data_IF_500403389210
#
_entry.id   IF_500403389210
#
_cell.length_a   1.000
_cell.length_b   1.000
_cell.length_c   1.000
_cell.angle_alpha   90.00
_cell.angle_beta   90.00
_cell.angle_gamma   90.00
#
_symmetry.space_group_name_H-M   'P 1'
#
loop_
_entity.id
_entity.type
_entity.pdbx_description
1 polymer ?
#
# COMPACT_ATOMS: atom_id res chain seq x y z
N UNK A 1 -13.42 -23.13 -11.61
CA UNK A 1 -12.21 -23.37 -12.11
C UNK A 1 -11.13 -22.55 -12.81
N UNK A 2 -12.23 -22.45 -14.11
CA UNK A 2 -11.63 -21.61 -15.41
C UNK A 2 -11.33 -20.33 -15.10
N UNK A 3 -12.42 -20.00 -14.29
CA UNK A 3 -12.63 -18.17 -13.52
C UNK A 3 -11.19 -17.91 -12.34
N UNK A 4 -11.30 -18.54 -11.74
CA UNK A 4 -9.79 -18.06 -10.95
C UNK A 4 -8.62 -18.78 -11.91
N UNK A 5 -8.46 -19.51 -12.57
CA UNK A 5 -6.78 -19.42 -13.57
C UNK A 5 -7.06 -18.49 -14.64
N UNK A 6 -8.03 -18.02 -14.83
CA UNK A 6 -8.07 -16.83 -15.53
C UNK A 6 -7.60 -15.43 -14.73
N UNK A 7 -8.05 -15.34 -13.79
CA UNK A 7 -7.58 -14.13 -12.45
C UNK A 7 -6.43 -14.22 -12.35
N UNK A 8 -5.98 -15.08 -11.83
CA UNK A 8 -4.04 -15.67 -11.59
C UNK A 8 -3.55 -15.42 -12.83
N UNK A 9 -3.19 -15.60 -13.94
CA UNK A 9 -3.15 -15.27 -15.16
C UNK A 9 -3.18 -14.17 -15.46
N UNK A 10 -4.42 -13.20 -15.28
CA UNK A 10 -4.26 -11.68 -15.42
C UNK A 10 -3.37 -10.98 -14.24
N UNK A 11 -3.71 -11.54 -13.74
CA UNK A 11 -2.71 -10.51 -12.00
C UNK A 11 -1.42 -11.17 -11.91
N UNK A 12 -0.15 -12.40 -12.71
CA UNK A 12 0.71 -12.50 -13.07
C UNK A 12 0.79 -11.67 -14.51
N UNK A 13 0.52 -11.61 -15.44
CA UNK A 13 0.64 -10.74 -16.57
C UNK A 13 1.03 -9.27 -16.24
N UNK A 14 -0.12 -8.70 -15.67
CA UNK A 14 -0.29 -7.52 -14.77
C UNK A 14 1.10 -7.06 -14.09
N UNK A 15 1.64 -7.89 -13.39
CA UNK A 15 2.60 -8.25 -12.44
C UNK A 15 4.18 -7.87 -12.97
N UNK A 16 3.90 -8.89 -14.48
CA UNK A 16 5.02 -8.51 -15.10
C UNK A 16 4.91 -7.48 -16.24
N UNK A 17 4.04 -6.77 -16.47
CA UNK A 17 3.95 -5.91 -16.95
C UNK A 17 3.86 -4.37 -16.65
N UNK A 18 3.26 -4.16 -14.76
CA UNK A 18 3.44 -3.08 -14.78
C UNK A 18 4.59 -2.04 -14.55
N UNK A 19 4.37 -0.82 -14.72
CA UNK A 19 5.38 -0.04 -14.93
C UNK A 19 5.27 0.91 -13.50
N UNK A 20 6.35 1.11 -12.48
CA UNK A 20 5.99 2.10 -11.18
C UNK A 20 5.53 3.58 -12.16
N UNK A 21 4.60 4.16 -10.97
CA UNK A 21 4.31 5.22 -11.45
C UNK A 21 5.57 6.38 -11.41
N UNK A 22 6.28 6.56 -10.86
CA UNK A 22 7.48 7.50 -10.53
C UNK A 22 8.68 7.07 -11.97
N UNK A 23 8.71 6.16 -12.58
CA UNK A 23 9.27 5.45 -13.98
C UNK A 23 8.84 6.44 -15.24
N UNK A 24 7.36 6.43 -15.31
CA UNK A 24 6.60 7.23 -16.59
C UNK A 24 7.22 8.39 -16.20
N UNK A 25 7.02 9.11 -17.65
CA UNK A 25 7.43 10.83 -17.53
C UNK A 25 6.19 11.44 -17.42
N UNK A 26 5.61 12.48 -17.03
CA UNK A 26 3.98 13.11 -16.97
C UNK A 26 3.86 13.31 -18.26
N UNK A 27 2.46 12.94 -18.62
CA UNK A 27 1.86 13.52 -19.86
C UNK A 27 2.14 14.78 -20.05
N UNK A 28 1.99 15.66 -21.12
CA UNK A 28 1.76 17.30 -21.42
C UNK A 28 0.61 17.17 -20.89
N UNK A 29 0.86 18.43 -20.19
CA UNK A 29 -0.36 19.44 -19.90
C UNK A 29 -1.35 19.12 -21.70
N UNK A 30 -2.85 19.16 -21.68
CA UNK A 30 -3.63 19.30 -22.39
C UNK A 30 -3.79 20.89 -23.02
N UNK A 31 -3.25 20.75 -23.87
CA UNK A 31 -2.92 22.24 -24.74
C UNK A 31 -1.09 22.80 -25.01
N UNK A 32 -0.08 22.09 -24.23
CA UNK A 32 1.17 22.02 -24.25
C UNK A 32 1.87 21.60 -25.58
N UNK A 33 2.49 21.88 -26.12
CA UNK A 33 3.00 21.90 -27.93
C UNK A 33 3.63 20.57 -27.62
N UNK A 34 3.68 19.94 -28.60
CA UNK A 34 3.88 18.31 -28.84
C UNK A 34 5.58 18.54 -28.26
N UNK A 35 5.86 17.65 -27.08
CA UNK A 35 6.82 16.82 -26.67
C UNK A 35 8.42 17.64 -26.43
N UNK A 36 8.38 18.26 -25.12
CA UNK A 36 9.75 17.76 -24.43
C UNK A 36 10.44 16.82 -24.65
N UNK A 37 11.03 15.94 -25.20
CA UNK A 37 11.61 14.59 -25.49
C UNK A 37 12.47 14.84 -23.82
N UNK A 38 12.14 13.85 -22.77
CA UNK A 38 13.21 13.83 -21.53
C UNK A 38 14.64 14.03 -21.94
N UNK A 39 15.01 14.90 -21.47
CA UNK A 39 16.86 14.74 -21.78
C UNK A 39 17.45 13.72 -21.10
N UNK A 40 18.68 13.41 -21.70
CA UNK A 40 19.46 12.23 -21.06
C UNK A 40 19.60 12.13 -19.38
N UNK A 41 19.60 13.21 -18.86
CA UNK A 41 19.61 13.36 -17.63
C UNK A 41 18.53 13.08 -16.64
N UNK A 42 17.26 13.08 -17.31
CA UNK A 42 16.37 12.81 -16.67
C UNK A 42 16.10 11.03 -16.81
N UNK A 43 16.82 10.57 -18.13
CA UNK A 43 16.95 8.83 -17.89
C UNK A 43 17.49 8.33 -17.15
N UNK A 44 18.94 9.19 -16.59
CA UNK A 44 19.89 8.98 -15.95
C UNK A 44 19.56 8.84 -14.43
N UNK A 45 18.99 9.96 -13.92
CA UNK A 45 17.98 10.08 -12.69
C UNK A 45 17.14 9.07 -12.46
N UNK A 46 16.23 8.17 -13.46
CA UNK A 46 15.91 6.53 -13.39
C UNK A 46 16.35 5.70 -13.17
N UNK A 47 17.59 5.54 -13.46
CA UNK A 47 18.44 4.23 -13.49
C UNK A 47 18.33 2.96 -12.65
N UNK A 48 18.52 3.76 -11.39
CA UNK A 48 17.89 2.53 -10.50
C UNK A 48 16.64 1.96 -10.36
N UNK A 49 15.99 2.87 -10.91
CA UNK A 49 14.55 2.42 -10.70
C UNK A 49 14.69 1.52 -11.65
N UNK A 50 14.90 1.34 -12.83
CA UNK A 50 15.26 0.77 -13.51
C UNK A 50 15.78 -0.69 -13.71
N UNK A 51 16.80 -0.39 -13.03
CA UNK A 51 17.15 -1.40 -12.05
C UNK A 51 16.81 -2.53 -11.32
N UNK A 52 15.75 -1.86 -10.38
CA UNK A 52 14.93 -2.67 -9.24
C UNK A 52 14.20 -3.18 -9.73
N UNK A 53 13.60 -2.77 -11.20
CA UNK A 53 12.41 -3.27 -11.94
C UNK A 53 12.57 -4.45 -12.29
N UNK A 54 13.79 -4.18 -12.64
CA UNK A 54 14.48 -5.53 -13.97
C UNK A 54 14.81 -6.72 -12.90
N UNK A 55 15.65 -6.23 -11.97
CA UNK A 55 15.89 -7.38 -10.60
C UNK A 55 14.49 -7.90 -10.34
N UNK A 56 13.14 -7.14 -9.69
CA UNK A 56 11.83 -7.36 -9.34
C UNK A 56 11.43 -8.41 -10.35
N UNK A 57 11.38 -8.02 -11.62
CA UNK A 57 11.20 -8.72 -12.54
C UNK A 57 11.47 -10.48 -13.23
N UNK A 58 13.14 -10.20 -12.72
CA UNK A 58 13.94 -11.87 -12.97
C UNK A 58 13.35 -12.55 -11.42
N UNK A 59 13.13 -12.16 -10.23
CA UNK A 59 12.84 -12.71 -9.11
C UNK A 59 11.36 -13.22 -9.34
N UNK A 60 10.61 -12.35 -10.00
CA UNK A 60 8.73 -12.74 -10.24
C UNK A 60 8.94 -13.73 -11.18
N UNK A 61 9.45 -13.59 -12.04
CA UNK A 61 9.62 -14.55 -13.42
C UNK A 61 10.00 -16.13 -12.60
N UNK A 62 11.35 -15.89 -12.34
CA UNK A 62 11.94 -17.15 -11.67
C UNK A 62 10.59 -18.04 -10.20
N UNK A 63 10.27 -17.16 -9.64
CA UNK A 63 8.99 -17.58 -8.36
C UNK A 63 7.53 -17.92 -9.19
N UNK A 64 7.60 -17.46 -10.02
CA UNK A 64 6.41 -17.75 -11.12
C UNK A 64 6.85 -19.36 -12.20
N UNK A 65 8.02 -19.73 -12.36
CA UNK A 65 8.59 -20.96 -13.10
C UNK A 65 8.20 -21.79 -11.96
N UNK A 66 9.06 -21.22 -10.65
CA UNK A 66 8.83 -22.35 -9.50
C UNK A 66 7.43 -23.10 -9.35
N UNK A 67 6.85 -21.69 -9.53
CA UNK A 67 5.21 -22.65 -9.04
C UNK A 67 4.72 -23.26 -9.76
N UNK A 68 4.65 -23.01 -10.74
CA UNK A 68 3.98 -24.14 -12.17
C UNK A 68 4.05 -25.32 -11.74
N UNK A 69 5.13 -26.23 -10.96
CA UNK A 69 5.04 -27.62 -11.05
C UNK A 69 3.98 -27.98 -10.70
N UNK A 70 2.96 -27.65 -9.56
CA UNK A 70 1.94 -27.98 -8.87
C UNK A 70 0.79 -27.76 -9.62
N UNK A 71 -0.05 -29.13 -9.68
CA UNK A 71 -1.69 -29.10 -10.24
C UNK A 71 -2.77 -27.80 -9.89
N UNK A 72 -2.57 -27.26 -8.56
CA UNK A 72 -3.07 -25.99 -8.24
C UNK A 72 -2.02 -24.52 -7.96
N UNK A 73 -2.46 -23.39 -8.50
CA UNK A 73 -2.34 -22.28 -8.13
C UNK A 73 -1.74 -22.01 -6.66
N UNK A 74 -0.54 -21.76 -5.79
CA UNK A 74 -0.36 -21.50 -4.48
C UNK A 74 -0.62 -21.05 -4.53
N UNK A 75 -1.42 -20.36 -3.24
CA UNK A 75 -1.51 -18.66 -2.67
C UNK A 75 -0.33 -18.29 -1.82
N UNK A 76 0.74 -18.82 -2.00
CA UNK A 76 1.80 -18.21 -0.80
C UNK A 76 2.94 -17.22 -1.65
N UNK A 77 2.56 -17.48 -2.88
CA UNK A 77 3.54 -16.24 -3.94
C UNK A 77 2.98 -15.41 -3.52
N UNK A 78 1.78 -14.85 -3.76
CA UNK A 78 0.82 -13.90 -3.77
C UNK A 78 0.82 -13.28 -2.29
N UNK A 79 0.55 -14.12 -1.05
CA UNK A 79 0.91 -13.43 0.07
C UNK A 79 2.41 -12.97 0.84
N UNK A 80 3.45 -13.67 -0.15
CA UNK A 80 4.63 -13.22 0.07
C UNK A 80 4.74 -11.58 -0.38
N UNK A 81 4.20 -11.70 -1.99
CA UNK A 81 4.55 -10.20 -2.63
C UNK A 81 3.46 -9.07 -2.27
N UNK A 82 2.23 -9.64 -0.86
CA UNK A 82 1.33 -8.81 -0.23
C UNK A 82 2.03 -8.32 1.31
N UNK A 83 2.64 -9.40 1.77
CA UNK A 83 3.47 -9.08 2.99
C UNK A 83 4.59 -8.36 2.60
N UNK A 84 5.27 -7.89 1.19
CA UNK A 84 6.37 -7.37 1.33
C UNK A 84 7.38 -6.76 1.55
N UNK A 85 8.06 -5.77 2.27
CA UNK A 85 9.18 -5.49 2.60
C UNK A 85 10.26 -6.83 2.80
N UNK A 86 10.47 -7.49 3.57
CA UNK A 86 11.39 -8.52 3.34
C UNK A 86 11.07 -9.77 3.25
N UNK A 87 10.20 -10.01 3.28
CA UNK A 87 9.34 -11.65 2.76
C UNK A 87 10.15 -11.90 1.32
N UNK A 88 10.18 -11.42 0.48
CA UNK A 88 10.98 -11.56 -0.64
C UNK A 88 11.99 -10.47 -1.25
N UNK A 89 13.22 -10.86 -1.94
CA UNK A 89 14.76 -9.48 -1.98
C UNK A 89 14.75 -8.89 -0.71
N UNK A 90 14.72 -9.57 -0.15
CA UNK A 90 15.62 -9.12 1.26
C UNK A 90 16.91 -8.53 1.37
N UNK A 91 17.55 -8.11 2.59
CA UNK A 91 18.93 -7.60 2.37
C UNK A 91 20.13 -8.25 2.05
N UNK A 92 19.77 -9.64 2.32
CA UNK A 92 21.00 -10.64 2.06
C UNK A 92 20.55 -11.40 0.19
N UNK A 93 19.50 -11.14 -0.26
CA UNK A 93 19.68 -10.97 -1.75
C UNK A 93 19.96 -10.00 -2.45
N UNK A 94 19.52 -8.65 -1.50
CA UNK A 94 20.16 -7.10 -2.41
C UNK A 94 21.98 -7.42 -1.87
N UNK A 95 22.58 -7.60 -0.85
CA UNK A 95 23.97 -7.74 -0.95
C UNK A 95 24.58 -8.58 -2.12
N UNK A 96 23.95 -10.34 -2.14
CA UNK A 96 24.10 -10.91 -3.36
C UNK A 96 24.48 -10.47 -4.47
N UNK A 97 23.44 -9.41 -4.61
CA UNK A 97 23.45 -8.67 -5.94
C UNK A 97 24.38 -7.54 -5.83
N UNK A 98 24.72 -6.65 -4.61
CA UNK A 98 25.55 -5.75 -5.09
C UNK A 98 27.39 -6.55 -4.86
N UNK A 99 27.37 -7.60 -4.72
CA UNK A 99 28.73 -8.53 -5.22
C UNK A 99 28.82 -8.89 -6.38
N UNK A 100 28.02 -8.87 -7.36
CA UNK A 100 27.97 -9.28 -9.04
C UNK A 100 28.12 -7.96 -9.54
N UNK A 101 27.47 -6.86 -8.73
CA UNK A 101 27.64 -5.44 -9.55
C UNK A 101 28.21 -4.26 -8.72
N UNK A 102 29.39 -4.17 -8.61
CA UNK A 102 30.04 -3.34 -7.57
C UNK A 102 29.45 -1.94 -7.71
N UNK A 103 29.13 -1.18 -6.85
CA UNK A 103 28.78 0.34 -7.30
C UNK A 103 28.70 1.10 -5.69
N UNK A 104 28.62 2.17 -5.43
CA UNK A 104 28.80 2.81 -4.29
C UNK A 104 27.73 3.05 -3.15
N UNK A 105 27.97 3.02 -1.83
CA UNK A 105 27.37 2.83 -0.86
C UNK A 105 26.04 3.75 -1.15
N UNK A 106 25.83 4.87 -1.53
CA UNK A 106 25.25 6.19 -2.13
C UNK A 106 23.82 4.99 -3.15
N UNK A 107 24.49 4.43 -4.16
CA UNK A 107 24.06 3.75 -4.92
C UNK A 107 23.01 2.50 -4.20
N UNK A 108 23.74 1.79 -3.39
CA UNK A 108 23.11 0.47 -2.56
C UNK A 108 21.38 1.36 -2.22
N UNK A 109 21.94 2.54 -1.46
CA UNK A 109 21.01 3.03 -0.79
C UNK A 109 19.96 3.34 -1.59
N UNK A 110 20.17 4.10 -2.67
CA UNK A 110 19.03 4.34 -3.84
C UNK A 110 18.24 3.22 -4.78
N UNK A 111 19.26 2.34 -4.90
CA UNK A 111 18.67 0.98 -5.27
C UNK A 111 17.39 0.52 -4.46
N UNK A 112 18.07 0.16 -2.79
CA UNK A 112 16.98 -0.48 -1.48
C UNK A 112 15.24 0.30 -1.51
N UNK A 113 16.01 1.68 -1.55
CA UNK A 113 14.74 2.73 -1.91
C UNK A 113 13.44 2.33 -2.62
N UNK A 114 14.43 2.26 -4.34
CA UNK A 114 13.44 2.53 -5.33
C UNK A 114 12.75 0.58 -4.91
N UNK A 115 13.22 -0.47 -4.83
CA UNK A 115 13.20 -1.68 -4.71
C UNK A 115 11.96 -1.85 -3.98
N UNK A 116 11.79 -0.58 -2.44
CA UNK A 116 10.94 -1.00 -1.39
C UNK A 116 9.94 0.12 -2.39
N UNK A 117 9.75 1.24 -2.72
CA UNK A 117 9.06 1.36 -3.43
C UNK A 117 7.90 0.38 -4.60
N UNK A 118 8.61 0.12 -5.72
CA UNK A 118 8.83 -1.55 -6.18
C UNK A 118 7.36 -2.34 -5.48
N UNK A 119 7.86 -2.95 -4.63
CA UNK A 119 7.39 -4.31 -3.38
C UNK A 119 5.96 -3.10 -2.81
N UNK A 120 6.03 -1.81 -2.38
CA UNK A 120 4.67 -1.57 -2.40
C UNK A 120 3.57 -1.34 -3.44
N UNK A 121 4.02 -0.77 -4.82
CA UNK A 121 3.29 -0.55 -5.66
C UNK A 121 2.67 -2.21 -6.34
N UNK A 122 3.42 -3.17 -5.95
CA UNK A 122 2.77 -4.49 -6.17
C UNK A 122 1.56 -4.84 -5.11
N UNK A 123 1.86 -4.76 -4.21
CA UNK A 123 0.58 -5.09 -3.69
C UNK A 123 -0.68 -5.15 -3.98
N UNK A 124 -0.97 -3.42 -4.38
CA UNK A 124 -2.78 -3.37 -4.41
C UNK A 124 -2.95 -4.44 -6.27
N UNK A 125 -1.85 -5.18 -6.52
CA UNK A 125 -2.23 -5.45 -8.01
C UNK A 125 -2.70 -7.68 -7.40
N UNK A 126 -2.27 -7.97 -6.29
CA UNK A 126 -2.07 -9.09 -5.58
C UNK A 126 -3.55 -9.09 -4.83
N UNK A 127 -4.01 -7.91 -4.39
CA UNK A 127 -4.47 -7.75 -3.33
C UNK A 127 -6.62 -8.65 -3.84
N UNK A 128 -6.70 -8.22 -4.73
CA UNK A 128 -7.96 -9.00 -5.29
C UNK A 128 -7.80 -10.51 -5.24
N UNK A 129 -6.61 -11.15 -5.17
CA UNK A 129 -6.84 -12.54 -5.13
C UNK A 129 -6.71 -12.96 -4.06
N UNK A 130 -6.37 -12.38 -2.92
CA UNK A 130 -6.15 -12.61 -0.93
C UNK A 130 -7.59 -12.13 -0.40
N UNK A 131 -8.50 -11.46 -1.16
CA UNK A 131 -10.07 -11.39 -0.66
C UNK A 131 -10.41 -12.68 -0.34
N UNK A 132 -10.96 -12.93 0.80
CA UNK A 132 -12.03 -14.32 0.85
C UNK A 132 -13.06 -14.09 0.55
N UNK A 133 -13.72 -14.79 -0.30
CA UNK A 133 -15.23 -15.16 -0.52
C UNK A 133 -15.78 -15.75 0.27
N UNK A 134 -15.27 -16.35 1.17
CA UNK A 134 -16.18 -17.36 2.09
C UNK A 134 -16.73 -16.49 2.84
N UNK A 135 -17.84 -16.92 3.77
CA UNK A 135 -18.80 -16.31 4.50
C UNK A 135 -18.30 -16.79 6.16
N UNK A 136 -17.41 -18.06 5.82
CA UNK A 136 -17.38 -19.06 7.01
C UNK A 136 -16.25 -17.78 7.94
N UNK A 137 -15.80 -16.84 9.04
CA UNK A 137 -14.85 -16.61 9.93
C UNK A 137 -13.88 -17.16 9.36
N UNK A 138 -12.98 -17.43 8.62
CA UNK A 138 -11.43 -18.23 8.95
C UNK A 138 -10.60 -17.08 8.33
N UNK A 139 -9.77 -16.77 9.44
CA UNK A 139 -8.50 -16.04 8.89
C UNK A 139 -8.39 -16.10 7.23
N UNK A 140 -8.20 -15.57 6.25
CA UNK A 140 -8.00 -15.74 4.59
C UNK A 140 -5.81 -15.76 5.07
N UNK A 141 -5.58 -15.33 5.97
CA UNK A 141 -4.06 -15.38 5.69
C UNK A 141 -3.56 -16.78 6.07
N UNK A 142 -4.30 -17.69 6.27
CA UNK A 142 -4.21 -18.88 6.40
C UNK A 142 -4.55 -20.39 5.62
N UNK A 143 -5.68 -19.52 4.85
CA UNK A 143 -6.53 -20.87 3.82
C UNK A 143 -5.25 -21.30 3.20
N UNK A 144 -4.84 -22.50 2.63
CA UNK A 144 -3.72 -23.63 1.51
C UNK A 144 -4.19 -23.19 0.36
N UNK A 145 -5.29 -22.63 -0.27
CA UNK A 145 -5.87 -22.68 -0.94
C UNK A 145 -6.11 -21.24 -1.72
N UNK A 146 -6.14 -20.76 -2.88
CA UNK A 146 -7.25 -19.09 -2.75
C UNK A 146 -8.53 -19.30 -3.57
N UNK A 147 -9.62 -18.43 -3.24
CA UNK A 147 -11.14 -18.58 -3.19
C UNK A 147 -11.21 -17.38 -3.88
N UNK A 148 -12.37 -18.40 -4.96
CA UNK A 148 -12.74 -17.27 -6.11
C UNK A 148 -14.41 -17.67 -6.46
N UNK A 149 -14.55 -18.24 -5.89
CA UNK A 149 -15.98 -19.02 -5.35
C UNK A 149 -17.00 -18.13 -4.93
N UNK A 150 -18.19 -17.18 -5.12
CA UNK A 150 -19.35 -16.78 -4.80
C UNK A 150 -20.32 -17.64 -4.92
N UNK A 151 -20.92 -17.90 -3.67
CA UNK A 151 -22.12 -18.98 -3.70
C UNK A 151 -22.99 -18.20 -3.37
N UNK A 152 -24.15 -17.94 -4.75
CA UNK A 152 -25.05 -17.54 -4.12
C UNK A 152 -26.46 -18.04 -3.55
N UNK A 153 -27.54 -17.36 -2.81
CA UNK A 153 -28.55 -18.04 -2.24
C UNK A 153 -29.33 -18.91 -2.94
N UNK A 154 -29.61 -18.56 -3.99
CA UNK A 154 -30.06 -19.15 -5.25
C UNK A 154 -29.87 -20.53 -5.39
N UNK A 155 -28.07 -20.56 -5.76
CA UNK A 155 -27.18 -21.44 -5.64
C UNK A 155 -27.29 -22.42 -4.82
N UNK A 156 -27.56 -22.42 -3.28
CA UNK A 156 -27.69 -23.52 -2.62
C UNK A 156 -29.33 -24.18 -2.24
N UNK A 157 -29.07 -25.33 -2.51
CA UNK A 157 -30.63 -26.41 -2.51
C UNK A 157 -30.94 -26.77 -1.44
N UNK A 158 -30.66 -25.62 -0.31
CA UNK A 158 -31.69 -26.25 1.05
C UNK A 158 -32.05 -24.85 1.01
N UNK A 159 -31.85 -23.54 0.47
CA UNK A 159 -32.75 -22.21 0.32
C UNK A 159 -33.68 -22.57 -0.33
N UNK A 160 -34.81 -21.77 0.53
CA UNK A 160 -36.16 -21.93 -0.27
C UNK A 160 -36.24 -21.07 -1.12
N UNK A 161 -37.40 -21.29 -2.72
CA UNK A 161 -37.51 -20.32 -3.21
C UNK A 161 -37.78 -19.12 -2.97
N UNK A 162 -36.95 -17.92 -3.67
CA UNK A 162 -38.17 -16.45 -3.19
C UNK A 162 -39.39 -16.82 -2.88
N UNK A 163 -40.15 -15.96 -1.79
CA UNK A 163 -41.13 -15.68 -2.17
C UNK A 163 -42.14 -15.37 -3.62
N UNK A 164 -43.15 -15.47 -3.81
CA UNK A 164 -43.37 -15.00 -5.43
C UNK A 164 -44.05 -13.48 -4.68
N UNK A 165 -43.92 -12.61 -6.10
CA UNK A 165 -44.04 -11.01 -5.45
C UNK A 165 -45.53 -10.93 -4.87
N UNK A 166 -45.37 -10.74 -3.45
CA UNK A 166 -47.12 -10.34 -3.18
C UNK A 166 -47.56 -8.87 -4.41
N UNK A 167 -48.70 -9.69 -4.68
CA UNK A 167 -49.64 -8.76 -5.55
C UNK A 167 -49.79 -7.75 -4.47
N UNK A 168 -49.62 -6.76 -5.71
CA UNK A 168 -49.79 -5.05 -5.04
C UNK A 168 -50.76 -5.41 -4.25
N UNK A 169 -50.91 -4.75 -2.92
CA UNK A 169 -52.05 -4.80 -2.18
C UNK A 169 -52.94 -4.18 -2.67
N UNK A 170 -54.77 -4.87 -2.55
CA UNK A 170 -56.20 -4.20 -3.01
C UNK A 170 -55.83 -2.69 -2.68
N UNK A 171 -56.53 -1.81 -3.39
CA UNK A 171 -56.36 0.23 -2.87
C UNK A 171 -56.94 0.35 -1.57
N UNK A 172 -56.15 0.62 -0.67
CA UNK A 172 -57.01 1.20 0.67
C UNK A 172 -58.34 2.11 0.55
N UNK A 173 -58.82 1.33 1.44
CA UNK A 173 -59.93 2.49 1.60
C UNK A 173 -59.64 3.51 2.15
N UNK A 174 -60.09 4.59 1.88
CA UNK A 174 -59.57 6.35 1.82
C UNK A 174 -59.78 6.60 3.53
N UNK A 175 -59.77 6.07 4.58
CA UNK A 175 -60.36 6.24 5.90
C UNK A 175 -59.64 5.49 7.28
N UNK A 176 -57.82 5.61 7.05
CA UNK A 176 -57.27 5.42 7.85
C UNK A 176 -56.03 5.91 7.76
N UNK A 177 -55.56 6.96 6.83
CA UNK A 177 -54.56 7.61 6.67
C UNK A 177 -54.60 8.98 7.43
N UNK A 178 -55.65 9.57 7.44
CA UNK A 178 -55.86 10.64 8.52
C UNK A 178 -56.05 10.81 9.79
N UNK A 179 -56.21 8.97 10.56
CA UNK A 179 -55.87 8.98 11.71
C UNK A 179 -54.30 8.83 12.23
N UNK A 180 -52.87 8.72 11.12
CA UNK A 180 -51.85 8.21 11.88
C UNK A 180 -51.23 9.84 11.61
N UNK A 181 -51.56 10.81 10.70
CA UNK A 181 -51.08 11.98 10.27
C UNK A 181 -51.40 12.46 11.87
N UNK A 182 -52.28 12.84 12.47
CA UNK A 182 -53.16 13.40 13.64
C UNK A 182 -52.34 12.68 14.66
N UNK A 183 -51.72 11.98 15.35
CA UNK A 183 -50.85 11.31 15.73
C UNK A 183 -49.49 11.56 15.66
N UNK A 184 -49.19 11.95 14.88
CA UNK A 184 -47.33 12.50 14.44
C UNK A 184 -47.27 13.24 14.95
N UNK A 185 -47.81 14.96 14.33
CA UNK A 185 -47.80 15.85 14.50
C UNK A 185 -48.08 16.23 16.58
N UNK A 186 -48.76 15.26 17.21
CA UNK A 186 -48.81 15.12 18.63
C UNK A 186 -47.71 14.74 19.31
N UNK A 187 -46.97 14.11 18.68
CA UNK A 187 -45.48 13.73 19.16
C UNK A 187 -44.65 14.70 18.81
N UNK A 188 -44.09 15.35 17.69
CA UNK A 188 -43.65 16.97 17.85
C UNK A 188 -43.46 17.62 18.53
N UNK A 189 -44.95 18.03 18.82
CA UNK A 189 -45.40 19.08 19.64
C UNK A 189 -44.53 19.07 20.93
N UNK A 190 -44.65 17.89 21.61
CA UNK A 190 -44.00 17.14 23.13
C UNK A 190 -42.53 17.50 22.88
N UNK A 191 -41.63 17.03 22.19
CA UNK A 191 -40.09 17.30 21.76
C UNK A 191 -40.08 17.82 21.91
N UNK A 192 -40.66 19.64 21.09
CA UNK A 192 -39.89 21.16 21.14
C UNK A 192 -40.12 21.66 22.61
N UNK A 193 -41.13 21.01 23.46
CA UNK A 193 -41.56 21.70 24.79
C UNK A 193 -39.92 21.34 25.72
N UNK A 194 -39.54 19.98 25.65
CA UNK A 194 -39.06 19.32 26.73
C UNK A 194 -37.38 20.12 26.16
N UNK A 195 -36.96 20.59 25.13
CA UNK A 195 -36.03 21.00 24.86
C UNK A 195 -35.88 22.89 25.03
N UNK A 196 -37.05 23.24 25.17
CA UNK A 196 -37.19 24.13 25.42
C UNK A 196 -36.38 24.65 27.21
N UNK A 197 -37.07 23.71 27.76
CA UNK A 197 -36.51 23.52 29.50
C UNK A 197 -35.35 23.61 29.84
N UNK A 198 -34.75 22.68 29.16
CA UNK A 198 -32.71 22.31 29.20
C UNK A 198 -31.98 23.82 28.89
N UNK A 199 -32.37 24.55 28.02
CA UNK A 199 -31.59 25.59 27.45
C UNK A 199 -31.91 26.27 29.04
N UNK A 200 -32.69 26.92 29.31
CA UNK A 200 -32.83 27.65 30.54
C UNK A 200 -32.03 27.22 32.04
N UNK A 201 -31.77 26.11 32.39
CA UNK A 201 -30.97 25.48 33.64
C UNK A 201 -29.16 26.37 33.49
N UNK A 202 -28.77 25.99 32.04
CA UNK A 202 -27.60 26.31 32.07
C UNK A 202 -26.81 28.06 32.04
N UNK A 203 -28.01 28.81 31.79
CA UNK A 203 -27.58 29.93 31.85
C UNK A 203 -27.28 30.92 33.38
N UNK A 204 -26.85 30.18 34.51
CA UNK A 204 -27.10 30.19 35.56
C UNK A 204 -25.77 30.18 36.52
N UNK A 205 -24.99 29.31 36.21
CA UNK A 205 -23.48 28.31 36.67
C UNK A 205 -22.23 29.21 35.76
N UNK A 206 -22.04 30.02 35.48
CA UNK A 206 -20.47 30.67 35.38
C UNK A 206 -20.05 32.00 35.03
N UNK A 207 -20.51 32.90 36.58
CA UNK A 207 -20.02 33.84 36.90
C UNK A 207 -19.22 33.92 38.57
N UNK A 208 -17.85 33.35 38.93
CA UNK A 208 -17.46 33.10 39.51
C UNK A 208 -16.07 32.66 39.66
N UNK A 209 -14.55 32.90 39.32
CA UNK A 209 -13.66 32.91 39.83
C UNK A 209 -11.97 33.35 38.81
N UNK A 210 -11.57 34.69 39.41
CA UNK A 210 -10.23 35.88 39.28
C UNK A 210 -9.15 35.22 40.13
N UNK A 211 -8.00 35.32 39.12
CA UNK A 211 -6.67 36.15 39.55
C UNK A 211 -5.91 34.83 40.54
N UNK A 212 -4.71 34.74 40.02
CA UNK A 212 -3.72 35.35 40.64
C UNK A 212 -2.05 35.13 39.88
N UNK A 213 -1.28 35.97 39.89
CA UNK A 213 -0.15 36.64 39.61
C UNK A 213 1.04 35.16 39.97
N UNK A 214 1.86 34.52 39.35
CA UNK A 214 3.18 34.74 39.25
C UNK A 214 4.53 35.27 38.28
N UNK A 215 5.78 36.39 38.86
CA UNK A 215 6.33 36.53 37.96
C UNK A 215 7.59 35.55 37.47
N UNK A 216 8.87 35.42 36.81
CA UNK A 216 10.39 35.74 36.36
C UNK A 216 10.80 34.78 36.58
N UNK A 217 11.67 34.45 35.55
CA UNK A 217 12.94 34.09 34.76
C UNK A 217 13.55 34.23 33.90
N UNK A 218 14.22 35.61 33.60
CA UNK A 218 15.78 35.84 33.08
C UNK A 218 15.83 34.65 32.11
N UNK A 219 16.11 35.41 31.05
CA UNK A 219 17.43 36.09 30.52
C UNK A 219 18.58 35.46 30.21
N UNK A 220 19.11 34.90 29.32
CA UNK A 220 20.71 34.84 28.53
C UNK A 220 20.89 34.44 27.63
N UNK A 221 21.16 35.23 26.72
CA UNK A 221 22.13 34.78 25.37
C UNK A 221 23.63 34.89 26.10
N UNK A 222 24.25 34.12 25.09
CA UNK A 222 25.58 33.85 24.78
C UNK A 222 26.01 32.80 24.45
N UNK A 223 26.13 32.62 22.99
CA UNK A 223 27.61 32.81 22.07
C UNK A 223 28.92 31.49 22.10
N UNK A 224 29.36 31.26 21.17
CA UNK A 224 30.47 30.54 20.93
C UNK A 224 31.40 29.87 21.14
N UNK A 225 31.68 28.71 20.51
CA UNK A 225 32.82 28.12 20.23
C UNK A 225 32.85 26.53 19.46
N UNK A 226 33.61 26.33 18.67
CA UNK A 226 34.82 25.99 17.77
C UNK A 226 35.33 25.09 18.48
N UNK A 227 35.28 23.77 18.07
CA UNK A 227 36.50 22.62 17.68
C UNK A 227 36.12 21.42 16.44
N UNK A 228 36.64 21.99 15.61
CA UNK A 228 37.66 21.73 14.66
C UNK A 228 38.77 20.75 15.69
N UNK A 229 38.22 19.02 15.77
CA UNK A 229 39.09 18.44 15.63
C UNK A 229 39.38 17.51 14.45
N UNK A 230 40.81 17.83 13.91
CA UNK A 230 41.56 17.11 12.83
C UNK A 230 42.46 16.09 13.59
N UNK A 231 42.00 15.13 12.60
CA UNK A 231 42.99 14.12 12.96
C UNK A 231 43.80 13.61 11.51
N UNK A 232 44.85 13.66 11.19
CA UNK A 232 45.34 12.60 10.33
C UNK A 232 45.97 11.77 10.76
N UNK A 233 45.43 10.36 10.27
CA UNK A 233 46.23 9.13 10.78
C UNK A 233 46.93 8.96 9.14
N UNK A 234 48.28 7.86 9.21
CA UNK A 234 49.66 8.13 8.48
C UNK A 234 49.62 7.45 7.38
N UNK A 235 49.99 7.76 6.44
CA UNK A 235 50.68 6.53 5.14
C UNK A 235 51.22 5.47 5.30
N UNK A 236 50.39 4.99 4.75
CA UNK A 236 51.10 3.35 4.98
C UNK A 236 51.40 2.74 3.16
N UNK A 237 52.70 2.92 3.15
CA UNK A 237 53.39 2.40 1.45
C UNK A 237 52.54 1.03 1.02
N UNK A 238 52.90 1.88 -0.41
CA UNK A 238 52.50 1.08 -1.33
C UNK A 238 53.78 0.15 -1.84
N UNK A 239 53.57 -1.26 -1.65
CA UNK A 239 54.55 -2.50 -1.90
C UNK A 239 54.49 -2.60 -3.48
N UNK A 240 55.53 -1.64 -4.54
CA UNK A 240 55.22 -2.20 -5.82
C UNK A 240 56.19 -3.82 -5.50
N UNK A 241 55.30 -4.88 -5.59
CA UNK A 241 55.97 -5.99 -5.98
C UNK A 241 55.69 -6.59 -7.60
N UNK A 242 57.17 -6.30 -7.66
CA UNK A 242 57.45 -6.77 -9.16
C UNK A 242 57.37 -7.91 -9.54
N UNK A 243 56.36 -7.93 -10.59
CA UNK A 243 56.16 -9.18 -10.78
C UNK A 243 57.48 -9.96 -12.22
N UNK A 244 57.85 -10.98 -11.92
CA UNK A 244 58.75 -11.61 -12.77
C UNK A 244 58.03 -11.94 -14.22
N UNK A 245 58.83 -11.80 -15.37
CA UNK A 245 58.51 -12.17 -16.35
C UNK A 245 59.46 -13.82 -16.57
N UNK A 246 58.77 -14.46 -16.93
CA UNK A 246 59.07 -16.12 -17.02
C UNK A 246 58.89 -16.16 -19.20
N UNK A 247 59.96 -16.61 -19.32
CA UNK A 247 59.92 -16.17 -21.08
C UNK A 247 59.69 -17.67 -21.80
N UNK A 248 59.03 -17.29 -22.96
CA UNK A 248 58.18 -17.84 -24.10
C UNK A 248 59.01 -19.31 -24.23
N UNK A 249 59.02 -20.62 -24.46
CA UNK A 249 59.47 -21.84 -24.55
C UNK A 249 58.84 -22.36 -26.02
N UNK A 250 59.13 -22.14 -26.88
CA UNK A 250 59.28 -22.48 -28.43
C UNK A 250 59.06 -23.76 -28.46
#
# INVERSE_FOLDING_TARGET
SDDLAARVRCVDLRLLAFYPRDLAFPAPAAGAAATATPGRNAYAAKIYLWMALSFFRQWLAQSLVERSGGPTPTPDLYRTIAAAGDAYLGPDAMRTFYGYFPMSQKAHACLDDRMANIKTEAQPIVAPLLESALELDHDPANLPYLTCVKLLPCECPWEPPPPPPLHPPPPHSPGEEEEEEEEEEEEEEEEEEEEEEEENENDTRTFSSSSTRNKHRRRRRRTTSKSRSKSPSPASRVNISRRSRSPLRK
#
